data_IF_837772687382
#
_entry.id   IF_837772687382
#
_cell.length_a   1.000
_cell.length_b   1.000
_cell.length_c   1.000
_cell.angle_alpha   90.00
_cell.angle_beta   90.00
_cell.angle_gamma   90.00
#
_symmetry.space_group_name_H-M   'P 1'
#
loop_
_entity.id
_entity.type
_entity.pdbx_description
1 polymer ?
#
# COMPACT_ATOMS: atom_id res chain seq x y z
N UNK A 1 -7.11 0.43 -37.76
CA UNK A 1 -7.71 0.73 -36.28
C UNK A 1 -9.37 1.66 -36.77
N UNK A 2 -10.04 1.50 -35.50
CA UNK A 2 -11.31 1.86 -35.44
C UNK A 2 -11.43 3.14 -35.54
N UNK A 3 -12.45 3.90 -36.65
CA UNK A 3 -12.70 5.80 -36.36
C UNK A 3 -12.86 5.95 -35.15
N UNK A 4 -13.28 5.80 -34.42
CA UNK A 4 -13.51 6.44 -33.05
C UNK A 4 -12.16 6.85 -32.42
N UNK A 5 -11.26 5.35 -32.47
CA UNK A 5 -10.01 5.54 -31.76
C UNK A 5 -9.01 6.48 -32.82
N UNK A 6 -9.31 7.02 -34.09
CA UNK A 6 -8.81 7.25 -34.68
C UNK A 6 -9.40 9.44 -34.84
N UNK A 7 -10.42 9.18 -34.64
CA UNK A 7 -11.13 10.95 -34.19
C UNK A 7 -10.31 11.08 -32.78
N UNK A 8 -10.68 10.01 -31.33
CA UNK A 8 -9.92 10.24 -30.55
C UNK A 8 -8.41 10.92 -30.55
N UNK A 9 -7.33 10.10 -31.10
CA UNK A 9 -5.85 10.61 -30.94
C UNK A 9 -5.71 11.58 -31.40
N UNK A 10 -6.40 12.11 -33.26
CA UNK A 10 -6.67 13.33 -33.65
C UNK A 10 -7.15 14.38 -32.69
N UNK A 11 -8.40 14.53 -32.00
CA UNK A 11 -8.69 15.54 -30.87
C UNK A 11 -7.46 15.78 -29.93
N UNK A 12 -7.10 14.67 -29.25
CA UNK A 12 -5.82 14.79 -28.24
C UNK A 12 -4.99 15.41 -28.90
N UNK A 13 -4.16 15.41 -30.01
CA UNK A 13 -3.16 15.91 -30.43
C UNK A 13 -3.43 17.33 -30.19
N UNK A 14 -4.74 18.05 -31.51
CA UNK A 14 -4.78 18.99 -31.53
C UNK A 14 -5.41 19.62 -30.05
N UNK A 15 -5.49 19.05 -28.65
CA UNK A 15 -5.34 19.94 -27.56
C UNK A 15 -4.49 20.09 -27.30
N UNK A 16 -2.55 20.11 -27.85
CA UNK A 16 -1.66 20.79 -27.81
C UNK A 16 -1.17 21.36 -28.80
N UNK A 17 -0.36 22.39 -28.05
CA UNK A 17 0.14 23.41 -29.02
C UNK A 17 0.79 22.71 -30.48
N UNK A 18 0.81 23.37 -31.78
CA UNK A 18 0.88 22.45 -32.83
C UNK A 18 2.48 21.48 -32.96
N UNK A 19 2.79 20.56 -32.91
CA UNK A 19 4.16 20.69 -33.25
C UNK A 19 4.58 20.45 -34.62
N UNK A 20 5.58 20.85 -34.70
CA UNK A 20 5.68 20.40 -36.06
C UNK A 20 6.37 19.16 -36.75
N UNK A 21 5.53 18.48 -37.74
CA UNK A 21 5.79 17.10 -37.81
C UNK A 21 4.33 17.01 -38.95
N UNK A 22 4.61 15.62 -40.32
CA UNK A 22 3.69 15.24 -40.86
C UNK A 22 2.78 14.56 -39.94
N UNK A 23 1.29 14.83 -39.62
CA UNK A 23 0.30 14.32 -38.99
C UNK A 23 -0.34 12.63 -39.64
N UNK A 24 0.29 12.76 -41.26
CA UNK A 24 -0.27 11.49 -41.36
C UNK A 24 0.67 10.02 -41.06
N UNK A 25 2.15 10.31 -41.15
CA UNK A 25 2.80 9.91 -40.77
C UNK A 25 2.95 9.32 -39.40
N UNK A 26 2.54 10.31 -37.99
CA UNK A 26 2.16 10.13 -36.95
C UNK A 26 0.95 9.48 -36.48
N UNK A 27 0.34 9.40 -37.32
CA UNK A 27 -1.11 8.87 -37.15
C UNK A 27 -1.07 7.21 -37.92
N UNK A 28 -0.22 7.18 -39.01
CA UNK A 28 0.42 5.61 -39.20
C UNK A 28 1.67 4.94 -38.01
N UNK A 29 2.14 5.58 -37.27
CA UNK A 29 2.85 4.91 -36.35
C UNK A 29 2.13 4.88 -35.25
N UNK A 30 1.22 5.97 -34.85
CA UNK A 30 -0.09 5.05 -34.03
C UNK A 30 -0.97 3.82 -34.03
N UNK A 31 -1.18 4.06 -35.66
CA UNK A 31 -2.07 2.79 -36.25
C UNK A 31 -0.99 1.47 -36.31
N UNK A 32 0.25 1.11 -36.47
CA UNK A 32 1.10 0.33 -36.08
C UNK A 32 1.29 -0.40 -34.91
N UNK A 33 1.24 0.74 -34.28
CA UNK A 33 1.91 0.41 -32.30
C UNK A 33 0.92 -0.02 -31.69
N UNK A 34 -0.45 0.47 -32.06
CA UNK A 34 -2.15 -0.05 -31.54
C UNK A 34 -2.07 -1.11 -31.88
N UNK A 35 -1.84 -1.96 -33.01
CA UNK A 35 -2.38 -3.16 -33.80
C UNK A 35 -2.86 -3.91 -32.61
N UNK A 36 -3.63 -4.04 -32.56
CA UNK A 36 -4.37 -5.68 -31.80
C UNK A 36 -4.89 -5.13 -30.37
N UNK A 37 -4.90 -3.54 -30.21
CA UNK A 37 -5.61 -3.40 -28.71
C UNK A 37 -7.18 -2.36 -28.78
N UNK A 38 -7.47 -2.70 -27.76
CA UNK A 38 -8.96 -2.70 -27.81
C UNK A 38 -9.38 -1.05 -28.44
N UNK A 39 -10.26 -0.97 -29.34
CA UNK A 39 -10.68 0.89 -29.61
C UNK A 39 -10.55 1.34 -28.33
N UNK A 40 -11.58 0.93 -27.40
CA UNK A 40 -12.13 1.96 -26.30
C UNK A 40 -10.84 1.92 -25.23
N UNK A 41 -9.80 1.07 -24.93
CA UNK A 41 -8.34 1.20 -24.35
C UNK A 41 -7.75 2.62 -24.96
N UNK A 42 -8.05 2.91 -26.25
CA UNK A 42 -7.16 3.88 -26.70
C UNK A 42 -7.93 5.50 -26.62
N UNK A 43 -9.80 5.44 -26.87
CA UNK A 43 -10.38 6.54 -26.74
C UNK A 43 -9.89 7.03 -25.18
N UNK A 44 -9.73 6.67 -24.04
CA UNK A 44 -9.59 6.37 -23.02
C UNK A 44 -8.46 6.56 -22.77
N UNK A 45 -7.12 6.07 -23.11
CA UNK A 45 -6.23 6.97 -23.02
C UNK A 45 -6.01 8.35 -23.52
N UNK A 46 -6.97 8.60 -24.53
CA UNK A 46 -6.46 9.98 -25.60
C UNK A 46 -6.83 10.89 -24.67
N UNK A 47 -8.44 10.31 -24.12
CA UNK A 47 -9.26 11.26 -22.82
C UNK A 47 -8.31 11.90 -21.93
N UNK A 48 -7.68 10.58 -21.06
CA UNK A 48 -6.92 10.82 -20.11
C UNK A 48 -5.65 12.11 -20.41
N UNK A 49 -5.40 11.80 -21.25
CA UNK A 49 -4.26 12.75 -21.99
C UNK A 49 -4.46 14.00 -22.06
N UNK A 50 -5.54 14.33 -22.91
CA UNK A 50 -6.38 15.63 -22.86
C UNK A 50 -6.77 16.14 -21.60
N UNK A 51 -7.06 15.39 -20.27
CA UNK A 51 -7.82 16.24 -19.31
C UNK A 51 -6.69 15.95 -18.10
N UNK A 52 -5.19 15.31 -18.33
CA UNK A 52 -3.84 15.76 -17.77
C UNK A 52 -4.17 15.01 -16.37
N UNK A 53 -5.34 13.73 -16.62
CA UNK A 53 -5.03 12.56 -15.74
C UNK A 53 -3.97 11.39 -15.71
N UNK A 54 -3.25 11.36 -16.76
CA UNK A 54 -2.11 10.91 -16.69
C UNK A 54 -0.79 11.22 -15.46
N UNK A 55 -0.32 10.67 -14.50
CA UNK A 55 0.81 10.83 -14.05
C UNK A 55 1.93 11.16 -14.47
N UNK A 56 2.51 12.58 -14.20
CA UNK A 56 3.98 12.75 -14.61
C UNK A 56 3.44 13.31 -16.42
N UNK A 57 2.86 13.60 -16.39
CA UNK A 57 2.41 14.32 -17.96
C UNK A 57 2.74 15.48 -17.35
N UNK A 58 3.20 16.13 -18.79
CA UNK A 58 3.78 17.65 -19.33
C UNK A 58 2.96 17.85 -19.89
N UNK A 59 1.81 18.80 -19.56
CA UNK A 59 0.65 20.17 -20.03
C UNK A 59 0.62 20.35 -21.11
N UNK A 60 2.26 21.24 -21.32
CA UNK A 60 2.23 21.80 -22.07
C UNK A 60 2.87 21.15 -23.66
N UNK A 61 2.78 20.11 -23.87
CA UNK A 61 3.20 19.38 -24.79
C UNK A 61 2.76 17.47 -25.51
N UNK A 62 2.43 17.54 -26.46
CA UNK A 62 2.12 16.51 -26.71
C UNK A 62 2.73 14.91 -26.38
N UNK A 63 2.29 14.40 -25.71
CA UNK A 63 2.55 12.61 -25.41
C UNK A 63 3.53 11.90 -26.50
N UNK A 64 4.69 11.11 -26.01
CA UNK A 64 5.56 10.77 -26.89
C UNK A 64 4.74 9.36 -27.11
N UNK A 65 4.70 8.81 -28.55
CA UNK A 65 4.09 7.87 -28.69
C UNK A 65 4.17 6.46 -27.80
N UNK A 66 5.74 6.10 -27.35
CA UNK A 66 5.70 5.26 -26.63
C UNK A 66 5.14 5.26 -24.87
N UNK A 67 4.86 7.00 -24.49
CA UNK A 67 4.22 6.77 -23.06
C UNK A 67 2.72 6.54 -23.65
N UNK A 68 1.89 7.57 -24.68
CA UNK A 68 0.79 7.13 -24.98
C UNK A 68 0.56 5.37 -24.75
N UNK A 69 1.50 4.69 -25.73
CA UNK A 69 1.09 3.26 -25.86
C UNK A 69 0.86 2.41 -24.40
N UNK A 70 1.56 2.75 -23.91
CA UNK A 70 2.23 3.06 -21.83
C UNK A 70 0.63 2.59 -21.31
N UNK A 71 -0.04 3.48 -21.61
CA UNK A 71 -1.39 4.04 -20.92
C UNK A 71 -2.61 3.43 -21.60
N UNK A 72 -1.82 3.42 -22.98
CA UNK A 72 -2.99 2.52 -23.79
C UNK A 72 -2.94 1.18 -23.30
N UNK A 73 -2.09 0.42 -22.88
CA UNK A 73 -1.93 -0.41 -22.41
C UNK A 73 -2.18 -1.56 -21.31
N UNK A 74 -1.79 -0.19 -20.31
CA UNK A 74 -2.30 -0.30 -18.59
C UNK A 74 -4.07 -0.30 -18.67
N UNK A 75 -4.07 0.76 -19.95
CA UNK A 75 -6.17 0.40 -19.27
C UNK A 75 -6.65 -0.74 -20.18
N UNK A 76 -5.97 -1.01 -21.17
CA UNK A 76 -6.40 -2.68 -22.28
C UNK A 76 -6.57 -3.82 -21.05
N UNK A 77 -5.17 -3.73 -20.00
CA UNK A 77 -4.98 -4.41 -18.84
C UNK A 77 -6.36 -4.65 -18.04
N UNK A 78 -6.67 -3.37 -17.68
CA UNK A 78 -7.26 -2.93 -16.39
C UNK A 78 -8.79 -3.41 -17.15
N UNK A 79 -9.27 -2.47 -17.90
CA UNK A 79 -10.03 -2.65 -18.62
C UNK A 79 -11.22 -3.53 -18.07
N UNK A 80 -10.72 -4.82 -18.35
CA UNK A 80 -11.53 -6.30 -18.57
C UNK A 80 -11.96 -6.76 -16.65
N UNK A 81 -11.34 -5.93 -15.57
CA UNK A 81 -11.16 -6.33 -14.49
C UNK A 81 -12.57 -5.33 -14.19
N UNK A 82 -12.32 -4.14 -14.47
CA UNK A 82 -13.62 -3.13 -14.03
C UNK A 82 -15.34 -3.48 -14.09
N UNK A 83 -15.66 -3.21 -12.57
CA UNK A 83 -17.32 -3.51 -12.58
C UNK A 83 -17.36 -4.93 -12.29
N UNK A 84 -16.02 -6.00 -12.05
CA UNK A 84 -16.07 -7.09 -11.78
C UNK A 84 -16.20 -6.86 -10.29
N UNK A 85 -17.34 -7.42 -9.69
CA UNK A 85 -17.46 -7.71 -8.27
C UNK A 85 -15.96 -8.06 -7.78
N UNK A 86 -15.07 -7.39 -6.78
CA UNK A 86 -13.94 -7.34 -5.80
C UNK A 86 -13.83 -9.17 -5.28
N UNK A 87 -12.49 -9.51 -6.11
CA UNK A 87 -12.35 -11.11 -5.40
C UNK A 87 -12.99 -10.83 -3.92
N UNK A 88 -13.93 -12.07 -3.72
CA UNK A 88 -13.42 -12.65 -2.42
C UNK A 88 -12.19 -12.67 -1.47
N UNK A 89 -11.70 -11.80 -0.69
CA UNK A 89 -10.30 -11.77 -0.24
C UNK A 89 -9.99 -13.24 0.50
N UNK A 90 -8.88 -13.89 -0.39
CA UNK A 90 -8.84 -15.40 -0.24
C UNK A 90 -8.78 -15.47 0.85
N UNK A 91 -9.61 -16.20 1.71
CA UNK A 91 -9.44 -16.44 3.06
C UNK A 91 -8.71 -17.32 3.45
N UNK A 92 -7.06 -17.25 3.07
CA UNK A 92 -6.22 -17.99 3.37
C UNK A 92 -5.96 -17.82 5.10
N UNK A 93 -6.93 -19.15 5.49
CA UNK A 93 -6.92 -19.99 6.87
C UNK A 93 -8.04 -18.90 7.73
N UNK A 94 -8.56 -19.24 8.74
CA UNK A 94 -9.62 -18.78 9.56
C UNK A 94 -9.03 -17.34 9.72
N UNK A 95 -10.37 -16.00 9.18
CA UNK A 95 -10.22 -14.75 9.73
C UNK A 95 -9.13 -14.14 9.94
N UNK A 96 -8.41 -13.39 9.22
CA UNK A 96 -7.71 -12.03 9.87
C UNK A 96 -7.47 -12.17 11.79
N UNK A 97 -6.83 -13.07 12.27
CA UNK A 97 -6.93 -13.27 13.72
C UNK A 97 -7.67 -12.70 14.14
N UNK A 98 -8.92 -13.04 15.20
CA UNK A 98 -9.25 -12.02 15.32
C UNK A 98 -8.58 -11.42 16.18
N UNK A 99 -8.93 -9.80 16.43
CA UNK A 99 -7.36 -9.00 17.05
C UNK A 99 -7.60 -9.56 18.30
N UNK A 100 -6.59 -10.17 19.15
CA UNK A 100 -6.84 -11.21 19.99
C UNK A 100 -6.51 -10.24 21.17
N UNK A 101 -8.14 -9.44 21.76
CA UNK A 101 -8.38 -8.61 22.62
C UNK A 101 -7.20 -9.36 23.77
N UNK A 102 -6.06 -8.67 23.96
CA UNK A 102 -5.23 -8.88 25.21
C UNK A 102 -5.98 -8.74 26.42
N UNK A 103 -5.88 -10.01 26.97
CA UNK A 103 -6.44 -10.86 28.30
C UNK A 103 -5.93 -9.58 28.96
N UNK A 104 -7.28 -8.94 30.17
CA UNK A 104 -6.89 -8.05 31.38
C UNK A 104 -5.42 -7.89 32.09
N UNK A 105 -5.28 -9.55 32.04
CA UNK A 105 -3.66 -9.75 32.24
C UNK A 105 -2.89 -9.73 31.20
N UNK A 106 -3.25 -9.56 30.32
CA UNK A 106 -1.63 -9.80 29.12
C UNK A 106 -1.16 -7.92 28.95
N UNK A 107 -2.55 -7.71 29.14
CA UNK A 107 -2.37 -6.06 29.02
C UNK A 107 -1.78 -5.35 30.33
N UNK A 108 -1.76 -5.75 31.59
CA UNK A 108 -0.79 -5.16 33.06
C UNK A 108 0.44 -5.88 32.54
N UNK A 109 0.35 -6.94 32.35
CA UNK A 109 2.00 -7.72 31.63
C UNK A 109 2.57 -6.72 30.91
N UNK A 110 1.86 -6.26 29.69
CA UNK A 110 2.81 -4.74 28.59
C UNK A 110 3.05 -3.63 29.49
N UNK A 111 2.22 -3.46 30.22
CA UNK A 111 2.79 -2.44 30.83
C UNK A 111 3.63 -2.04 31.57
N UNK A 112 4.17 -3.53 32.35
CA UNK A 112 5.06 -3.64 33.47
C UNK A 112 6.40 -3.15 32.24
N UNK A 113 6.45 -4.01 31.37
CA UNK A 113 7.75 -4.22 30.30
C UNK A 113 8.59 -3.07 30.02
N UNK A 114 7.49 -2.12 29.68
CA UNK A 114 8.90 -0.43 29.47
C UNK A 114 9.18 -0.40 30.53
N UNK A 115 8.62 -0.03 31.88
CA UNK A 115 9.46 0.43 33.02
C UNK A 115 10.89 -0.63 33.29
N UNK A 116 10.59 -1.54 33.55
CA UNK A 116 11.40 -3.02 33.49
C UNK A 116 12.59 -2.41 32.27
N UNK A 117 12.40 -2.32 30.86
CA UNK A 117 13.24 -2.03 30.25
C UNK A 117 13.64 -0.77 30.65
N UNK A 118 13.19 0.27 30.75
CA UNK A 118 14.01 1.41 31.24
C UNK A 118 14.81 1.46 32.16
N UNK A 119 14.50 0.50 33.39
CA UNK A 119 14.98 0.57 34.81
C UNK A 119 16.27 -0.65 33.96
N UNK A 120 16.21 -1.33 33.22
CA UNK A 120 17.36 -2.59 33.21
C UNK A 120 18.46 -1.58 32.32
N UNK A 121 17.62 -0.60 31.47
CA UNK A 121 19.02 0.16 30.28
C UNK A 121 19.75 0.99 31.44
N UNK A 122 18.78 2.00 32.59
CA UNK A 122 19.59 2.65 33.36
C UNK A 122 20.58 1.48 34.25
N UNK A 123 20.33 0.01 34.55
CA UNK A 123 21.07 -0.34 35.19
C UNK A 123 22.30 -0.95 34.54
N UNK A 124 21.86 -1.14 32.78
CA UNK A 124 23.26 -1.80 32.54
C UNK A 124 22.47 -3.00 32.47
N UNK A 125 21.86 -3.85 33.08
CA UNK A 125 21.25 -4.91 33.09
C UNK A 125 20.16 -5.82 32.25
N UNK A 126 20.36 -5.05 31.32
CA UNK A 126 19.23 -6.32 29.87
C UNK A 126 19.50 -7.33 30.16
N UNK A 127 20.59 -8.46 30.53
CA UNK A 127 20.80 -9.47 30.56
C UNK A 127 19.75 -10.20 31.83
N UNK A 128 19.44 -9.62 32.71
CA UNK A 128 18.55 -10.18 33.81
C UNK A 128 17.18 -9.47 33.61
N UNK A 129 16.96 -8.69 32.74
CA UNK A 129 15.32 -8.63 32.22
C UNK A 129 15.24 -9.75 31.41
N UNK A 130 15.80 -9.99 30.74
CA UNK A 130 15.77 -10.80 29.40
C UNK A 130 16.00 -12.53 30.54
N UNK A 131 16.59 -12.81 31.00
CA UNK A 131 16.38 -13.86 31.84
C UNK A 131 14.82 -14.31 32.91
N UNK A 132 14.79 -12.60 33.55
CA UNK A 132 13.09 -12.81 33.82
C UNK A 132 12.18 -13.09 33.17
N UNK A 133 12.11 -12.23 32.25
CA UNK A 133 10.76 -12.67 30.83
C UNK A 133 10.53 -13.99 30.33
N UNK A 134 12.06 -14.74 30.57
CA UNK A 134 11.65 -16.26 30.29
C UNK A 134 11.17 -16.90 31.27
N UNK A 135 11.78 -16.87 32.52
CA UNK A 135 11.15 -17.12 33.62
C UNK A 135 9.60 -17.15 33.83
N UNK A 136 9.36 -16.32 33.73
CA UNK A 136 7.82 -15.74 34.03
C UNK A 136 7.29 -14.44 34.86
N UNK A 137 6.09 -14.60 34.95
CA UNK A 137 5.74 -13.19 35.55
C UNK A 137 6.61 -12.86 37.07
N UNK A 138 6.39 -13.81 38.10
CA UNK A 138 7.41 -13.97 39.26
C UNK A 138 8.72 -13.62 39.41
N UNK A 139 9.50 -13.74 38.50
CA UNK A 139 10.48 -12.95 37.87
C UNK A 139 10.40 -11.60 37.69
N UNK A 140 9.98 -11.54 37.04
CA UNK A 140 9.86 -9.68 36.78
C UNK A 140 9.56 -9.06 37.55
N UNK A 141 8.56 -9.51 38.49
CA UNK A 141 8.22 -8.80 39.68
C UNK A 141 9.04 -8.47 40.81
N UNK A 142 9.32 -9.44 40.52
CA UNK A 142 10.55 -9.55 41.74
C UNK A 142 12.29 -8.98 41.28
N UNK A 143 12.28 -8.47 40.06
CA UNK A 143 12.63 -7.71 39.00
C UNK A 143 12.26 -6.03 39.66
N UNK A 144 10.86 -6.03 39.31
CA UNK A 144 10.41 -4.72 39.42
C UNK A 144 10.10 -3.99 40.97
N UNK A 145 9.98 -5.30 41.85
CA UNK A 145 10.45 -5.01 43.26
C UNK A 145 12.31 -4.35 43.45
N UNK A 146 12.69 -5.18 43.33
CA UNK A 146 14.66 -4.81 43.02
C UNK A 146 14.99 -3.84 42.49
N UNK A 147 14.29 -3.05 41.15
CA UNK A 147 14.72 -1.59 40.73
C UNK A 147 13.66 -0.92 40.97
N UNK A 148 12.64 -0.86 42.14
CA UNK A 148 11.68 -0.22 42.84
C UNK A 148 10.62 0.60 41.24
N UNK A 149 10.99 -0.28 40.57
CA UNK A 149 9.76 0.12 39.17
C UNK A 149 8.21 -0.74 39.91
N UNK A 150 7.20 0.63 40.08
CA UNK A 150 6.08 0.59 40.52
C UNK A 150 5.36 -0.58 39.65
N UNK A 151 4.42 -1.67 39.97
CA UNK A 151 3.89 -2.32 39.90
C UNK A 151 2.70 -2.27 40.12
N UNK A 152 1.80 -2.83 38.97
CA UNK A 152 0.27 -2.46 39.37
C UNK A 152 -0.59 -3.72 40.38
N UNK A 153 -1.74 -2.88 40.97
CA UNK A 153 -1.86 -4.35 42.18
C UNK A 153 -2.44 -5.32 40.89
N UNK A 154 -3.45 -5.12 40.15
CA UNK A 154 -3.65 -5.98 38.85
C UNK A 154 -2.69 -7.36 38.98
N UNK A 155 -1.36 -7.17 38.61
CA UNK A 155 -0.44 -8.23 38.50
C UNK A 155 0.20 -9.17 39.79
N UNK A 156 -0.03 -7.90 40.97
CA UNK A 156 0.07 -8.95 42.18
C UNK A 156 -1.52 -9.41 43.16
N UNK A 157 -2.53 -9.60 42.37
CA UNK A 157 -3.30 -10.03 42.85
C UNK A 157 -3.77 -11.26 41.63
N UNK A 158 -3.14 -11.30 40.37
CA UNK A 158 -2.64 -12.49 39.62
C UNK A 158 -1.48 -13.90 40.03
N UNK A 159 -0.61 -12.77 40.62
CA UNK A 159 0.56 -13.53 41.40
C UNK A 159 -0.43 -14.85 42.49
N UNK A 160 -1.03 -14.05 43.28
CA UNK A 160 -2.02 -14.57 44.22
C UNK A 160 -2.94 -15.81 43.83
N UNK A 161 -3.15 -16.03 42.68
CA UNK A 161 -4.42 -16.76 41.85
C UNK A 161 -3.65 -17.76 41.26
N UNK A 162 -2.35 -17.64 40.91
CA UNK A 162 -1.61 -18.70 40.22
C UNK A 162 -0.89 -19.61 41.33
#
# INVERSE_FOLDING_TARGET
MDQKAYLAITAMLNSFPQTSGNPDLTMQTYEAVLAGVTPQAVVEAAQRFTTGAVAGQNQSFAPSVAAFVQEVRRIAEIMPHRGRKALAVPVRGPARAPRREPRPDEHARMCLKLPLLQAAIRNGRADLLAAADRNGLDELVALAQSWRVPVSEQILLQLKRA
#
